data_IF_504073149268
#
_entry.id   IF_504073149268
#
_cell.length_a   1.000
_cell.length_b   1.000
_cell.length_c   1.000
_cell.angle_alpha   90.00
_cell.angle_beta   90.00
_cell.angle_gamma   90.00
#
_symmetry.space_group_name_H-M   'P 1'
#
loop_
_entity.id
_entity.type
_entity.pdbx_description
1 polymer ?
#
# COMPACT_ATOMS: atom_id res chain seq x y z
N UNK A 1 -9.19 4.41 7.19
CA UNK A 1 -7.94 4.72 6.52
C UNK A 1 -7.52 5.16 5.06
N UNK A 2 -6.80 6.66 5.05
CA UNK A 2 -6.20 6.80 3.35
C UNK A 2 -5.10 6.25 3.08
N UNK A 3 -4.74 5.76 2.26
CA UNK A 3 -3.86 5.52 2.16
C UNK A 3 -2.82 6.06 0.24
N UNK A 4 -3.85 7.08 0.15
CA UNK A 4 -3.51 7.84 -1.36
C UNK A 4 -3.37 8.95 -1.01
N UNK A 5 -2.37 9.81 -0.36
CA UNK A 5 -1.48 10.96 -0.24
C UNK A 5 -1.85 11.94 -1.92
N UNK A 6 -2.41 12.59 -1.50
CA UNK A 6 -2.57 13.60 -2.98
C UNK A 6 -1.89 14.87 -3.35
N UNK A 7 -0.36 14.74 -2.43
CA UNK A 7 0.33 15.80 -1.89
C UNK A 7 1.52 15.24 -2.15
N UNK A 8 3.00 15.48 -2.96
CA UNK A 8 3.98 15.86 -2.51
C UNK A 8 5.04 15.36 -0.97
N UNK A 9 5.30 14.50 -0.04
CA UNK A 9 5.58 14.87 1.07
C UNK A 9 6.84 16.51 0.92
N UNK A 10 6.91 17.19 2.05
CA UNK A 10 7.83 17.80 2.25
C UNK A 10 9.03 17.68 2.95
N UNK A 11 10.16 18.15 2.31
CA UNK A 11 11.94 17.79 2.97
C UNK A 11 12.06 17.25 4.25
N UNK A 12 10.79 17.36 4.96
CA UNK A 12 10.80 17.39 6.47
C UNK A 12 10.86 15.94 6.95
N UNK A 13 9.69 15.95 5.59
CA UNK A 13 8.79 14.43 6.35
C UNK A 13 9.16 12.97 5.52
N UNK A 14 10.33 13.26 4.19
CA UNK A 14 11.12 12.09 3.45
C UNK A 14 10.92 11.32 4.09
N UNK A 15 12.30 11.17 5.53
CA UNK A 15 13.23 10.45 6.29
C UNK A 15 11.95 9.61 6.91
N UNK A 16 10.80 10.02 7.37
CA UNK A 16 9.66 9.11 7.74
C UNK A 16 8.67 8.52 6.53
N UNK A 17 8.71 9.06 5.46
CA UNK A 17 8.15 8.14 4.51
C UNK A 17 8.68 7.03 3.88
N UNK A 18 10.13 7.49 3.18
CA UNK A 18 10.96 6.80 2.87
C UNK A 18 10.87 5.35 3.89
N UNK A 19 10.88 5.41 4.85
CA UNK A 19 10.53 4.55 6.19
C UNK A 19 9.31 3.71 6.07
N UNK A 20 8.43 4.54 6.15
CA UNK A 20 7.19 3.68 6.11
C UNK A 20 6.74 3.21 4.45
N UNK A 21 7.57 3.61 3.73
CA UNK A 21 7.71 2.68 2.36
C UNK A 21 8.31 1.49 2.44
N UNK A 22 9.34 1.35 3.22
CA UNK A 22 10.27 0.02 2.94
C UNK A 22 9.45 -0.48 3.84
N UNK A 23 8.60 -0.06 5.04
CA UNK A 23 7.66 -0.82 5.59
C UNK A 23 6.96 -2.27 5.15
N UNK A 24 6.08 -0.94 4.33
CA UNK A 24 5.18 -1.35 3.18
C UNK A 24 5.38 -2.90 2.54
N UNK A 25 6.39 -1.97 1.66
CA UNK A 25 7.14 -2.66 0.67
C UNK A 25 7.69 -4.45 1.29
N UNK A 26 8.03 -4.22 2.57
CA UNK A 26 8.65 -5.46 3.50
C UNK A 26 7.68 -6.56 3.71
N UNK A 27 6.58 -5.57 4.28
CA UNK A 27 5.29 -6.43 4.57
C UNK A 27 4.74 -6.96 3.74
N UNK A 28 4.33 -6.30 1.85
CA UNK A 28 3.89 -6.83 0.91
C UNK A 28 4.69 -8.10 0.21
N UNK A 29 6.18 -7.82 0.04
CA UNK A 29 7.17 -9.15 -0.03
C UNK A 29 6.78 -10.33 0.84
N UNK A 30 6.32 -9.97 2.15
CA UNK A 30 6.19 -11.56 3.22
C UNK A 30 5.26 -12.30 3.18
N UNK A 31 4.22 -11.90 2.08
CA UNK A 31 2.79 -12.58 1.94
C UNK A 31 3.56 -14.02 1.66
N UNK A 32 4.82 -14.57 0.89
CA UNK A 32 4.96 -15.73 0.61
C UNK A 32 4.35 -15.79 -1.13
N UNK A 33 4.63 -17.45 -1.67
CA UNK A 33 3.77 -17.53 -2.97
C UNK A 33 2.19 -17.16 -3.24
N UNK A 34 2.48 -16.67 -4.44
CA UNK A 34 0.57 -15.94 -4.87
C UNK A 34 0.35 -14.57 -3.95
N UNK A 35 1.21 -14.28 -3.13
CA UNK A 35 1.53 -12.83 -2.58
C UNK A 35 1.19 -11.51 -3.77
N UNK A 36 1.19 -10.60 -2.98
CA UNK A 36 1.46 -9.14 -3.95
C UNK A 36 2.63 -9.39 -4.39
N UNK A 37 3.25 -8.80 -6.08
CA UNK A 37 4.24 -8.19 -6.39
C UNK A 37 4.22 -6.37 -6.24
N UNK A 38 5.15 -6.54 -5.49
CA UNK A 38 5.52 -4.85 -5.64
C UNK A 38 6.59 -4.67 -7.20
N UNK A 39 5.57 -3.89 -7.79
CA UNK A 39 6.63 -3.23 -8.97
C UNK A 39 7.26 -1.90 -8.98
N UNK A 40 6.33 -1.09 -7.93
CA UNK A 40 7.51 0.53 -7.67
C UNK A 40 7.47 0.56 -6.04
N UNK A 41 8.72 0.99 -5.90
CA UNK A 41 8.59 1.35 -3.79
C UNK A 41 9.36 2.49 -4.36
N UNK A 42 8.93 3.93 -4.25
CA UNK A 42 9.37 5.25 -4.28
C UNK A 42 9.84 5.65 -2.95
N UNK A 43 10.71 5.62 -2.22
CA UNK A 43 11.25 6.20 -0.68
C UNK A 43 10.76 7.79 -1.05
N UNK A 44 11.22 8.24 -2.01
CA UNK A 44 10.70 10.33 -1.51
C UNK A 44 9.61 10.56 -1.71
N UNK A 45 9.09 9.50 -2.80
CA UNK A 45 7.27 9.95 -2.58
C UNK A 45 6.31 9.04 -1.82
N UNK A 46 6.92 8.29 -1.50
CA UNK A 46 5.98 7.08 -0.59
C UNK A 46 5.20 6.53 -1.55
N UNK A 47 5.28 6.24 -2.88
CA UNK A 47 4.54 5.61 -3.96
C UNK A 47 5.00 4.19 -4.11
N UNK A 48 3.81 3.28 -3.19
CA UNK A 48 4.18 2.05 -3.82
C UNK A 48 3.33 1.58 -4.52
N UNK A 49 3.36 0.47 -5.61
CA UNK A 49 2.77 0.00 -6.74
C UNK A 49 2.53 -1.83 -6.68
N UNK A 50 1.82 -2.21 -6.99
CA UNK A 50 1.38 -3.59 -6.60
C UNK A 50 0.59 -4.05 -7.10
N UNK A 51 0.56 -5.44 -7.40
CA UNK A 51 -0.62 -6.48 -7.87
C UNK A 51 -0.41 -7.40 -7.13
N UNK A 52 -1.75 -8.27 -7.19
CA UNK A 52 -1.67 -9.69 -6.85
C UNK A 52 -2.13 -10.45 -8.03
N UNK A 53 -1.22 -11.75 -8.13
CA UNK A 53 -1.54 -12.43 -9.34
C UNK A 53 -3.30 -12.83 -9.35
N UNK A 54 -4.01 -12.68 -10.57
CA UNK A 54 -4.72 -13.64 -10.20
C UNK A 54 -6.09 -12.49 -9.68
N UNK A 55 -5.83 -11.79 -9.39
CA UNK A 55 -7.01 -10.65 -8.70
C UNK A 55 -6.68 -8.96 -9.65
N UNK A 56 -7.62 -8.66 -9.60
CA UNK A 56 -8.21 -7.63 -10.14
C UNK A 56 -8.38 -6.16 -8.95
N UNK A 57 -6.81 -5.45 -9.95
CA UNK A 57 -6.64 -4.06 -8.81
C UNK A 57 -7.41 -3.31 -8.13
N UNK A 58 -9.06 -3.42 -9.40
CA UNK A 58 -10.60 -2.43 -8.82
C UNK A 58 -11.05 -3.44 -8.04
N UNK A 59 -11.21 -4.87 -8.41
CA UNK A 59 -11.46 -6.04 -7.02
C UNK A 59 -10.67 -5.20 -5.93
N UNK A 60 -9.85 -5.50 -5.54
CA UNK A 60 -9.01 -5.19 -4.21
C UNK A 60 -9.90 -3.79 -3.75
N UNK A 61 -9.10 -2.78 -4.69
CA UNK A 61 -9.27 -1.35 -3.93
C UNK A 61 -10.97 -1.63 -3.62
N UNK A 62 -12.24 -2.24 -4.08
CA UNK A 62 -13.48 -2.01 -3.51
C UNK A 62 -13.85 -2.45 -2.51
N UNK A 63 -13.34 -4.13 -2.56
CA UNK A 63 -13.04 -4.84 -1.02
C UNK A 63 -12.54 -4.10 0.25
N UNK A 64 -11.35 -3.64 0.26
CA UNK A 64 -10.67 -2.46 0.97
C UNK A 64 -11.71 -1.61 1.60
N UNK A 65 -12.48 -0.55 0.75
CA UNK A 65 -13.26 0.16 0.79
C UNK A 65 -14.56 -0.37 1.65
N UNK A 66 -15.24 -1.18 1.20
CA UNK A 66 -16.23 -1.77 1.49
C UNK A 66 -16.04 -2.25 3.12
N UNK A 67 -15.32 -2.85 3.24
CA UNK A 67 -15.09 -4.23 4.45
C UNK A 67 -14.21 -3.31 5.27
N UNK A 68 -12.93 -2.74 5.15
CA UNK A 68 -12.54 -1.66 6.58
C UNK A 68 -12.22 -0.51 6.21
N UNK A 69 -12.79 0.62 5.27
CA UNK A 69 -12.74 1.84 4.76
C UNK A 69 -11.54 2.39 4.61
N UNK A 70 -10.78 1.57 4.23
CA UNK A 70 -9.20 1.69 3.15
C UNK A 70 -9.45 1.92 2.11
N UNK A 71 -8.68 2.99 2.03
CA UNK A 71 -8.69 4.00 0.31
C UNK A 71 -7.26 3.45 -0.21
N UNK A 72 -7.13 2.80 -1.12
CA UNK A 72 -6.38 3.09 -2.11
C UNK A 72 -6.18 3.45 -3.82
N UNK A 73 -5.29 3.50 -4.53
CA UNK A 73 -5.16 3.87 -5.45
C UNK A 73 -5.43 2.83 -6.70
N UNK A 74 -5.79 2.80 -7.98
CA UNK A 74 -5.42 2.09 -9.16
C UNK A 74 -5.21 2.53 -10.56
N UNK A 75 -4.02 2.32 -10.67
CA UNK A 75 -3.54 3.19 -11.86
C UNK A 75 -2.91 1.89 -12.88
N UNK A 76 -2.74 1.87 -14.03
CA UNK A 76 -2.95 1.40 -15.17
C UNK A 76 -2.63 -0.23 -14.96
N UNK A 77 -3.89 -0.40 -14.53
CA UNK A 77 -4.36 -1.68 -13.83
C UNK A 77 -3.41 -2.40 -12.19
N UNK A 78 -2.54 -1.29 -11.81
CA UNK A 78 -1.51 -1.72 -10.44
C UNK A 78 -2.34 -1.33 -9.43
N UNK A 79 -2.87 -1.90 -8.30
CA UNK A 79 -2.98 -1.23 -6.76
C UNK A 79 -1.65 -0.32 -6.52
N UNK A 80 -2.34 1.06 -5.92
CA UNK A 80 -1.15 2.18 -5.65
C UNK A 80 -1.46 2.71 -4.18
N UNK A 81 -0.44 2.43 -3.57
CA UNK A 81 -0.78 3.17 -2.16
C UNK A 81 0.48 4.57 -2.49
N UNK A 82 0.06 5.69 -1.85
CA UNK A 82 1.04 6.99 -1.26
C UNK A 82 0.94 7.37 -0.51
N UNK A 83 2.04 7.00 0.47
CA UNK A 83 2.11 6.98 2.24
C UNK A 83 2.70 8.83 2.19
N UNK A 84 1.55 8.98 3.48
CA UNK A 84 1.79 10.40 3.87
C UNK A 84 2.40 10.16 5.60
N UNK A 85 3.19 11.00 5.86
CA UNK A 85 4.18 10.94 6.93
C UNK A 85 2.83 10.56 8.30
N UNK A 86 2.06 10.79 8.07
CA UNK A 86 0.84 10.60 9.29
C UNK A 86 0.67 9.53 9.52
N UNK A 87 0.86 8.60 8.56
CA UNK A 87 0.51 7.08 8.64
C UNK A 87 1.37 6.60 9.55
N UNK A 88 0.83 5.42 10.80
CA UNK A 88 1.33 5.01 11.50
C UNK A 88 2.23 3.28 11.19
N UNK A 89 3.13 3.02 11.44
CA UNK A 89 3.50 1.17 11.48
C UNK A 89 2.60 0.54 11.61
N UNK A 90 1.43 0.78 12.37
CA UNK A 90 0.58 -0.92 12.58
C UNK A 90 -0.53 -0.32 11.83
N UNK A 91 -1.07 0.68 11.06
CA UNK A 91 -1.74 1.10 10.49
C UNK A 91 -1.40 0.38 8.94
N UNK A 92 -0.29 0.08 8.73
CA UNK A 92 0.35 -0.45 7.46
C UNK A 92 0.85 -2.12 7.93
N UNK A 93 0.77 -2.73 9.10
CA UNK A 93 0.72 -4.12 9.66
C UNK A 93 -0.94 -4.50 9.64
N UNK A 94 -1.67 -3.67 9.90
CA UNK A 94 -3.30 -3.97 9.85
C UNK A 94 -3.61 -3.82 7.84
N UNK A 95 -3.56 -2.91 7.24
CA UNK A 95 -3.88 -2.71 6.13
C UNK A 95 -2.88 -4.57 5.80
N UNK A 96 -2.31 -4.74 5.73
CA UNK A 96 -1.36 -6.12 5.63
C UNK A 96 -2.12 -7.32 5.84
N UNK A 97 -2.53 -7.18 6.98
CA UNK A 97 -3.77 -8.26 7.70
C UNK A 97 -4.87 -8.25 6.77
N UNK A 98 -5.16 -7.17 6.63
CA UNK A 98 -6.95 -6.89 5.28
C UNK A 98 -6.23 -7.77 4.22
N UNK A 99 -5.13 -7.21 3.47
CA UNK A 99 -4.78 -7.91 2.34
C UNK A 99 -4.35 -9.32 2.50
N UNK A 100 -4.30 -9.86 3.50
CA UNK A 100 -3.94 -11.65 3.94
C UNK A 100 -5.13 -11.87 3.98
N UNK A 101 -6.37 -11.31 4.57
CA UNK A 101 -7.68 -12.19 4.53
C UNK A 101 -8.82 -12.22 3.81
N UNK A 102 -8.20 -11.30 2.45
CA UNK A 102 -8.87 -11.54 0.85
C UNK A 102 -8.45 -12.00 0.18
N UNK A 103 -6.48 -12.54 0.05
CA UNK A 103 -6.63 -13.31 -0.65
C UNK A 103 -4.87 -14.21 0.05
N UNK A 104 -4.54 -14.30 1.22
CA UNK A 104 -4.09 -15.52 2.28
C UNK A 104 -5.08 -16.30 2.47
#
# INVERSE_FOLDING_TARGET
MDLMQHRVPAASEVPRVARLTRHLKARLEDFGPGGPEVVQADQETGEVRFRIPGRDSAWLQAQLKERWDIRIGVEDGLAVCRLSSEIAFEQLDRFWGCLFELVG
#
